data_IF_482275925211
#
_entry.id   IF_482275925211
#
_cell.length_a   1.000
_cell.length_b   1.000
_cell.length_c   1.000
_cell.angle_alpha   90.00
_cell.angle_beta   90.00
_cell.angle_gamma   90.00
#
_symmetry.space_group_name_H-M   'P 1'
#
loop_
_entity.id
_entity.type
_entity.pdbx_description
1 polymer ?
#
# COMPACT_ATOMS: atom_id res chain seq x y z
N UNK A 1 13.34 13.62 -8.95
CA UNK A 1 12.52 13.76 -7.93
C UNK A 1 12.34 12.66 -7.14
N UNK A 2 12.93 13.13 -5.88
CA UNK A 2 12.56 12.04 -4.92
C UNK A 2 11.37 10.46 -4.69
N UNK A 3 10.23 11.12 -5.10
CA UNK A 3 9.02 9.63 -5.21
C UNK A 3 9.86 8.86 -6.43
N UNK A 4 10.16 9.36 -7.83
CA UNK A 4 10.56 8.26 -8.51
C UNK A 4 11.79 7.57 -8.19
N UNK A 5 12.64 7.97 -7.51
CA UNK A 5 13.76 7.34 -7.19
C UNK A 5 13.44 6.34 -6.18
N UNK A 6 12.85 6.80 -5.16
CA UNK A 6 12.46 6.07 -4.06
C UNK A 6 11.61 4.75 -5.00
N UNK A 7 10.02 5.11 -5.16
CA UNK A 7 9.60 4.19 -5.65
C UNK A 7 10.41 2.94 -6.63
N UNK A 8 10.94 3.27 -7.46
CA UNK A 8 11.93 2.41 -8.25
C UNK A 8 12.40 1.66 -7.47
N UNK A 9 13.08 1.85 -6.78
CA UNK A 9 14.12 1.40 -5.46
C UNK A 9 13.46 0.42 -4.45
N UNK A 10 12.07 0.38 -4.07
CA UNK A 10 11.25 0.06 -3.50
C UNK A 10 10.73 -1.43 -4.10
N UNK A 11 10.01 -1.22 -5.29
CA UNK A 11 9.20 -1.86 -6.01
C UNK A 11 10.54 -2.72 -6.68
N UNK A 12 11.81 -2.59 -6.77
CA UNK A 12 12.64 -3.07 -7.59
C UNK A 12 11.84 -2.87 -9.16
N UNK A 13 11.90 -1.70 -9.46
CA UNK A 13 11.09 -1.75 -11.03
C UNK A 13 11.59 -0.79 -11.72
N UNK A 14 12.62 -0.41 -12.80
CA UNK A 14 13.43 0.59 -13.27
C UNK A 14 12.54 1.31 -14.34
N UNK A 15 11.26 0.69 -14.85
CA UNK A 15 10.61 1.33 -15.66
C UNK A 15 9.70 2.49 -15.21
N UNK A 16 9.23 2.39 -13.69
CA UNK A 16 8.49 3.42 -13.37
C UNK A 16 8.86 4.72 -13.67
N UNK A 17 7.80 5.63 -14.19
CA UNK A 17 7.82 6.78 -14.49
C UNK A 17 7.37 8.00 -13.60
N UNK A 18 6.95 7.16 -12.11
CA UNK A 18 6.12 7.97 -11.03
C UNK A 18 5.97 6.93 -10.15
N UNK A 19 5.17 7.38 -8.88
CA UNK A 19 4.23 6.28 -8.42
C UNK A 19 2.93 7.12 -8.21
N UNK A 20 2.13 6.59 -8.44
CA UNK A 20 0.44 6.07 -8.59
C UNK A 20 -0.24 6.71 -8.27
N UNK A 21 -1.03 7.55 -8.15
CA UNK A 21 -2.17 8.03 -7.59
C UNK A 21 -3.34 7.71 -7.88
N UNK A 22 -4.20 7.17 -6.49
CA UNK A 22 -5.27 6.55 -6.54
C UNK A 22 -6.03 7.55 -7.75
N UNK A 23 -7.35 6.57 -8.57
CA UNK A 23 -7.97 6.86 -9.89
C UNK A 23 -8.93 6.43 -9.80
N UNK A 24 -9.82 6.02 -8.53
CA UNK A 24 -11.25 5.21 -7.74
C UNK A 24 -11.70 6.29 -7.22
N UNK A 25 -12.64 6.36 -6.74
CA UNK A 25 -13.58 7.04 -6.28
C UNK A 25 -13.79 8.69 -6.71
N UNK A 26 -14.14 9.76 -5.52
CA UNK A 26 -14.80 11.05 -5.77
C UNK A 26 -13.40 12.04 -5.61
N UNK A 27 -14.02 13.25 -5.71
CA UNK A 27 -12.96 14.49 -5.43
C UNK A 27 -11.96 14.32 -4.23
N UNK A 28 -12.51 13.61 -3.23
CA UNK A 28 -12.13 13.16 -2.10
C UNK A 28 -10.51 12.29 -1.84
N UNK A 29 -10.76 11.25 -2.76
CA UNK A 29 -9.79 10.14 -3.31
C UNK A 29 -9.01 10.86 -4.59
N UNK A 30 -9.64 10.92 -5.42
CA UNK A 30 -9.23 11.06 -6.82
C UNK A 30 -8.06 11.88 -6.79
N UNK A 31 -6.48 11.10 -7.67
CA UNK A 31 -5.62 12.20 -7.53
C UNK A 31 -4.88 13.11 -6.22
N UNK A 32 -5.52 12.43 -4.85
CA UNK A 32 -5.30 13.09 -3.72
C UNK A 32 -4.52 12.32 -2.95
N UNK A 33 -4.33 10.60 -3.11
CA UNK A 33 -3.92 9.47 -2.35
C UNK A 33 -2.90 8.99 -3.27
N UNK A 34 -2.01 7.87 -2.53
CA UNK A 34 -1.28 7.13 -3.36
C UNK A 34 -2.23 5.65 -3.37
N UNK A 35 -2.41 4.95 -5.07
CA UNK A 35 -3.09 4.34 -5.75
C UNK A 35 -2.42 3.17 -4.43
N UNK A 36 -4.07 2.34 -3.93
CA UNK A 36 -3.42 1.53 -2.69
C UNK A 36 -3.23 0.14 -2.87
N UNK A 37 -3.55 -0.40 -4.20
CA UNK A 37 -3.32 -1.63 -4.80
C UNK A 37 -1.36 -1.81 -4.68
N UNK A 38 -0.37 -0.31 -4.41
CA UNK A 38 0.73 -0.52 -4.27
C UNK A 38 1.01 -0.29 -3.04
N UNK A 39 0.13 0.55 -2.52
CA UNK A 39 0.26 0.81 -1.05
C UNK A 39 -0.76 0.26 0.18
N UNK A 40 -1.24 -0.90 0.41
CA UNK A 40 -1.93 -1.13 1.36
C UNK A 40 -1.33 -1.27 2.57
N UNK A 41 -1.92 -0.93 3.72
CA UNK A 41 -1.74 -0.34 5.07
C UNK A 41 -0.95 0.81 5.34
N UNK A 42 -0.63 1.61 4.24
CA UNK A 42 0.13 2.92 4.16
C UNK A 42 -0.68 4.33 4.41
N UNK A 43 -0.16 5.36 5.49
CA UNK A 43 -1.03 6.23 5.72
C UNK A 43 -1.59 7.05 4.35
N UNK A 44 -1.43 7.35 3.56
CA UNK A 44 -1.60 7.93 2.31
C UNK A 44 -2.32 7.22 1.31
N UNK A 45 -3.12 5.62 1.63
CA UNK A 45 -3.76 5.45 0.56
C UNK A 45 -5.42 5.55 0.89
N UNK A 46 -6.02 5.60 -0.15
CA UNK A 46 -7.36 6.24 -0.21
C UNK A 46 -8.63 5.51 0.74
N UNK A 47 -8.60 4.40 1.11
CA UNK A 47 -9.65 4.06 2.10
C UNK A 47 -9.00 3.42 3.76
N UNK A 48 -9.66 3.71 4.55
CA UNK A 48 -9.07 3.68 6.36
C UNK A 48 -8.92 2.74 6.15
N UNK A 49 -7.35 2.77 7.17
CA UNK A 49 -6.50 1.10 7.46
C UNK A 49 -6.98 1.52 9.14
N UNK A 50 -7.56 0.28 9.19
CA UNK A 50 -7.97 -0.82 10.12
C UNK A 50 -6.92 -0.98 11.44
N UNK A 51 -5.80 -1.25 10.93
CA UNK A 51 -4.96 -2.05 11.39
C UNK A 51 -3.87 -0.88 12.01
N UNK A 52 -2.38 -1.01 11.60
CA UNK A 52 -1.38 0.42 12.17
C UNK A 52 -0.98 0.71 10.65
N UNK A 53 -2.01 2.14 10.93
CA UNK A 53 -1.41 2.90 9.06
C UNK A 53 0.08 3.48 9.39
N UNK A 54 0.83 2.75 8.58
CA UNK A 54 2.05 3.51 8.32
C UNK A 54 2.78 4.11 7.47
N UNK A 55 3.31 5.72 7.54
CA UNK A 55 4.20 6.32 7.01
C UNK A 55 5.19 5.83 6.48
N UNK A 56 5.11 5.58 5.22
CA UNK A 56 5.84 4.70 4.23
C UNK A 56 7.28 5.81 3.90
N UNK A 57 8.38 5.18 3.39
CA UNK A 57 9.19 5.85 2.37
C UNK A 57 8.35 6.58 1.28
N UNK A 58 6.87 6.19 0.53
CA UNK A 58 6.52 7.01 -0.38
C UNK A 58 6.20 8.05 -0.15
N UNK A 59 5.38 8.25 1.01
CA UNK A 59 5.16 9.20 1.59
C UNK A 59 6.13 10.25 1.99
N UNK A 60 6.74 10.19 2.60
CA UNK A 60 8.28 10.79 2.93
C UNK A 60 8.99 11.40 1.95
N UNK A 61 9.27 10.00 0.95
CA UNK A 61 9.44 11.06 -0.83
C UNK A 61 8.54 11.97 -1.08
N UNK A 62 6.91 11.61 -1.01
CA UNK A 62 6.41 12.51 -0.98
C UNK A 62 6.46 14.31 -0.85
N UNK A 63 6.33 14.10 0.86
CA UNK A 63 6.94 15.31 1.60
C UNK A 63 7.78 15.71 1.15
N UNK A 64 8.84 15.38 0.85
CA UNK A 64 10.30 16.26 0.47
C UNK A 64 9.73 16.35 -0.43
N UNK A 65 9.57 16.24 -1.99
CA UNK A 65 9.11 16.59 -3.60
C UNK A 65 8.13 17.78 -3.60
N UNK A 66 7.19 17.81 -2.24
CA UNK A 66 6.64 19.73 -2.37
C UNK A 66 7.18 20.34 -1.74
N UNK A 67 8.60 19.99 -0.98
CA UNK A 67 8.76 21.69 -0.77
C UNK A 67 8.68 22.35 0.23
N UNK A 68 7.02 21.95 0.81
CA UNK A 68 6.77 22.67 1.86
C UNK A 68 7.53 22.41 3.38
N UNK A 69 8.37 21.70 3.82
CA UNK A 69 8.77 21.14 4.99
C UNK A 69 10.18 21.56 4.59
N UNK A 70 10.32 22.30 5.82
CA UNK A 70 12.40 22.76 5.60
C UNK A 70 13.01 21.37 6.02
N UNK A 71 12.85 20.26 6.49
CA UNK A 71 13.44 19.37 6.72
C UNK A 71 12.40 17.92 6.51
N UNK A 72 12.59 16.96 6.07
CA UNK A 72 12.00 15.53 6.24
C UNK A 72 12.88 14.01 6.70
N UNK A 73 12.86 13.86 7.73
CA UNK A 73 13.59 12.97 8.68
C UNK A 73 13.46 11.36 8.10
N UNK A 74 14.12 10.81 6.89
CA UNK A 74 14.03 9.66 6.18
C UNK A 74 13.59 8.71 7.07
N UNK A 75 14.40 8.67 8.83
CA UNK A 75 14.45 7.99 9.60
C UNK A 75 13.08 7.76 10.19
N UNK A 76 12.35 8.45 10.13
CA UNK A 76 10.85 8.28 10.41
C UNK A 76 9.53 7.30 9.79
N UNK A 77 10.70 6.55 8.72
CA UNK A 77 9.80 6.24 7.62
C UNK A 77 9.41 4.77 8.41
N UNK A 78 8.10 4.42 8.70
CA UNK A 78 7.82 2.89 9.57
C UNK A 78 8.22 2.40 8.16
N UNK A 79 8.10 0.48 8.18
CA UNK A 79 8.27 -0.29 7.44
C UNK A 79 7.35 -1.00 6.79
N UNK A 80 6.45 0.00 5.56
CA UNK A 80 5.70 -0.62 4.34
C UNK A 80 6.82 -2.09 3.89
N UNK A 81 6.02 -3.04 3.91
CA UNK A 81 6.35 -4.52 3.10
C UNK A 81 5.44 -4.91 2.08
N UNK A 82 4.31 -4.31 1.83
CA UNK A 82 3.60 -4.62 0.61
C UNK A 82 4.35 -4.22 -0.47
N UNK A 83 4.04 -5.08 -1.35
CA UNK A 83 4.85 -4.98 -2.78
C UNK A 83 6.45 -4.69 -2.78
N UNK A 84 7.08 -4.72 -1.82
CA UNK A 84 8.34 -4.41 -1.84
C UNK A 84 9.35 -5.25 -2.45
N UNK A 85 9.73 -4.98 -3.29
CA UNK A 85 10.93 -5.55 -4.69
C UNK A 85 9.86 -6.55 -5.35
N UNK A 86 8.62 -6.31 -5.58
CA UNK A 86 8.40 -7.27 -6.34
C UNK A 86 8.59 -7.07 -8.24
N UNK A 87 8.64 -6.50 -8.55
CA UNK A 87 9.28 -5.55 -9.52
C UNK A 87 8.46 -5.14 -10.46
N UNK A 88 7.77 -4.80 -12.06
CA UNK A 88 7.43 -4.21 -12.52
C UNK A 88 6.00 -4.71 -12.59
N UNK A 89 6.01 -6.41 -12.76
CA UNK A 89 4.91 -7.18 -12.94
C UNK A 89 3.62 -6.64 -12.29
N UNK A 90 4.30 -6.50 -10.34
CA UNK A 90 3.50 -5.97 -9.68
C UNK A 90 2.66 -4.79 -10.08
N UNK A 91 3.92 -3.31 -9.88
CA UNK A 91 3.47 -2.30 -10.32
C UNK A 91 2.49 -2.28 -11.75
N UNK A 92 2.90 -2.81 -12.42
CA UNK A 92 1.62 -2.40 -13.62
C UNK A 92 0.90 -3.63 -13.84
N UNK A 93 0.64 -4.34 -12.95
CA UNK A 93 -0.39 -6.01 -13.20
C UNK A 93 -1.48 -5.86 -12.26
N UNK A 94 -0.60 -5.83 -10.72
CA UNK A 94 -1.10 -6.17 -9.62
C UNK A 94 -1.49 -7.15 -9.60
N UNK A 95 -3.00 -8.09 -9.14
CA UNK A 95 -3.54 -9.00 -9.25
C UNK A 95 -4.01 -9.82 -10.68
N UNK A 96 -3.79 -8.49 -11.05
CA UNK A 96 -4.62 -9.40 -13.36
C UNK A 96 -3.16 -9.91 -13.64
N UNK A 97 -1.97 -9.85 -12.87
CA UNK A 97 -0.79 -10.83 -13.50
C UNK A 97 -1.13 -12.41 -13.42
N UNK A 98 -0.46 -13.21 -14.06
CA UNK A 98 -0.28 -14.48 -14.17
C UNK A 98 0.59 -15.01 -12.82
N UNK A 99 1.42 -14.04 -12.57
CA UNK A 99 2.08 -14.28 -11.42
C UNK A 99 1.46 -14.44 -10.15
N UNK A 100 1.98 -15.32 -8.74
CA UNK A 100 0.96 -15.40 -7.90
C UNK A 100 2.34 -14.28 -6.61
N UNK A 101 1.23 -13.05 -6.04
CA UNK A 101 1.87 -12.47 -5.22
C UNK A 101 1.29 -12.97 -3.49
N UNK A 102 1.98 -12.77 -2.66
CA UNK A 102 1.25 -12.74 -1.58
C UNK A 102 0.65 -12.54 -0.67
N UNK A 103 0.66 -10.73 -1.33
CA UNK A 103 0.14 -9.91 -0.96
C UNK A 103 -1.37 -9.70 -1.20
N UNK A 104 -1.82 -10.44 -2.23
CA UNK A 104 -3.02 -11.35 -2.80
C UNK A 104 -3.80 -12.73 -1.79
N UNK A 105 -4.59 -12.79 -1.60
CA UNK A 105 -5.56 -14.33 -1.30
C UNK A 105 -5.03 -15.25 -2.13
N UNK A 106 -4.90 -16.17 -2.20
CA UNK A 106 -5.03 -17.26 -3.00
C UNK A 106 -6.26 -18.05 -3.19
N UNK A 107 -7.30 -17.78 -2.28
CA UNK A 107 -8.28 -18.70 -1.75
C UNK A 107 -9.20 -17.63 -1.05
N UNK A 108 -10.92 -18.24 -1.34
CA UNK A 108 -11.70 -16.65 -0.29
C UNK A 108 -12.29 -17.87 0.77
N UNK A 109 -11.23 -17.82 1.82
CA UNK A 109 -11.61 -18.11 2.66
C UNK A 109 -10.96 -17.39 3.88
N UNK A 110 -11.69 -17.55 5.22
CA UNK A 110 -11.22 -16.76 6.45
C UNK A 110 -9.72 -16.99 6.58
N UNK A 111 -8.43 -15.49 6.51
CA UNK A 111 -7.34 -16.32 6.58
C UNK A 111 -6.65 -14.19 7.55
N UNK A 112 -4.95 -14.75 7.94
CA UNK A 112 -4.76 -13.40 8.35
C UNK A 112 -4.71 -12.62 6.95
N UNK A 113 -4.56 -11.21 7.67
CA UNK A 113 -3.53 -9.98 7.12
C UNK A 113 -2.60 -10.42 6.34
N UNK A 114 -2.10 -9.66 5.61
CA UNK A 114 -0.81 -9.65 4.75
C UNK A 114 0.37 -9.25 5.73
N UNK A 115 -0.17 -8.42 6.91
CA UNK A 115 1.06 -8.38 7.91
C UNK A 115 0.48 -8.83 9.40
N UNK A 116 0.01 -10.18 9.38
CA UNK A 116 -0.50 -10.95 10.23
C UNK A 116 -0.82 -10.08 11.64
N UNK A 117 -1.31 -8.56 11.46
CA UNK A 117 -1.88 -8.09 12.55
C UNK A 117 -3.57 -7.93 12.43
N UNK A 118 -4.15 -9.19 11.71
CA UNK A 118 -5.55 -9.53 12.30
C UNK A 118 -6.08 -10.57 11.19
N UNK A 119 -7.57 -10.76 11.35
CA UNK A 119 -8.32 -12.38 10.54
C UNK A 119 -9.01 -11.48 9.99
N UNK A 120 -9.49 -11.83 8.98
CA UNK A 120 -11.11 -11.96 8.16
C UNK A 120 -10.78 -12.62 6.85
N UNK A 121 -12.31 -12.34 6.06
CA UNK A 121 -12.48 -13.13 4.97
C UNK A 121 -11.26 -11.60 3.98
N UNK A 122 -11.01 -12.56 2.66
CA UNK A 122 -11.06 -12.11 1.06
C UNK A 122 -12.21 -10.61 1.10
N UNK A 123 -12.08 -9.58 0.93
CA UNK A 123 -12.79 -8.27 0.62
C UNK A 123 -12.26 -7.38 -0.94
N UNK A 124 -13.13 -7.20 -1.87
CA UNK A 124 -12.23 -6.41 -3.33
C UNK A 124 -12.95 -4.89 -2.69
N UNK A 125 -12.44 -4.02 -3.42
CA UNK A 125 -13.29 -2.76 -3.23
C UNK A 125 -12.10 -1.77 -4.62
N UNK A 126 -13.24 -0.86 -5.30
CA UNK A 126 -12.64 -0.17 -6.13
C UNK A 126 -11.15 0.34 -6.17
N UNK A 127 -11.49 0.64 -4.79
CA UNK A 127 -9.51 1.45 -4.84
C UNK A 127 -8.23 0.54 -4.77
N UNK A 128 -8.50 -1.01 -4.55
CA UNK A 128 -7.94 -1.91 -5.22
C UNK A 128 -7.69 -2.36 -6.24
N UNK A 129 -8.35 -1.98 -7.50
CA UNK A 129 -8.50 -2.06 -8.79
C UNK A 129 -9.84 -3.23 -8.90
N UNK A 130 -10.51 -3.68 -7.57
CA UNK A 130 -11.04 -4.65 -7.38
C UNK A 130 -10.27 -6.25 -7.68
N UNK A 131 -9.27 -5.88 -7.14
CA UNK A 131 -8.66 -7.16 -6.69
C UNK A 131 -8.96 -7.54 -4.92
N UNK A 132 -8.55 -8.87 -5.08
CA UNK A 132 -8.95 -9.72 -3.66
C UNK A 132 -8.14 -9.03 -2.69
N UNK A 133 -8.55 -8.51 -1.99
CA UNK A 133 -7.19 -8.03 -0.56
C UNK A 133 -7.69 -9.27 0.74
N UNK A 134 -6.89 -9.61 1.53
CA UNK A 134 -6.63 -10.10 2.53
C UNK A 134 -7.31 -9.31 3.72
N UNK A 135 -8.74 -9.15 3.93
CA UNK A 135 -9.23 -8.33 4.60
C UNK A 135 -9.37 -8.59 6.08
N UNK A 136 -9.09 -7.81 6.68
CA UNK A 136 -9.14 -7.46 8.76
C UNK A 136 -10.43 -7.57 8.93
N UNK A 137 -11.79 -8.73 10.50
CA UNK A 137 -12.52 -7.71 10.47
C UNK A 137 -12.18 -6.80 11.63
N UNK A 138 -12.95 -5.83 11.87
CA UNK A 138 -12.60 -4.89 12.70
C UNK A 138 -12.77 -5.30 14.23
N UNK A 139 -13.21 -6.39 14.66
CA UNK A 139 -12.93 -6.96 16.09
C UNK A 139 -11.91 -7.85 16.18
N UNK A 140 -11.56 -8.67 15.45
CA UNK A 140 -10.43 -9.49 15.22
C UNK A 140 -9.21 -8.67 14.46
N UNK A 141 -8.93 -7.86 15.17
CA UNK A 141 -7.38 -7.13 15.30
C UNK A 141 -6.77 -8.09 16.45
N UNK A 142 -5.32 -8.04 15.68
CA UNK A 142 -4.15 -9.34 16.67
C UNK A 142 -3.94 -7.67 17.84
N UNK A 143 -4.44 -6.73 18.07
CA UNK A 143 -3.97 -5.74 19.13
C UNK A 143 -3.65 -6.23 20.41
N UNK A 144 -3.04 -7.54 20.71
CA UNK A 144 -2.59 -8.10 21.64
C UNK A 144 -1.24 -7.16 22.27
N UNK A 145 -1.62 -6.03 22.92
CA UNK A 145 -0.89 -4.86 23.46
C UNK A 145 1.24 -5.40 23.19
N UNK A 146 1.20 -4.46 22.05
CA UNK A 146 2.70 -4.37 22.34
C UNK A 146 3.04 -3.21 24.02
N UNK A 147 3.42 -4.30 25.15
CA UNK A 147 3.40 -4.12 26.27
C UNK A 147 4.77 -4.20 26.26
#
# INVERSE_FOLDING_TARGET
KNVLLTARKYYNCLNMEGMQLENEGGAGSLDSHLEQILVQNEMMMSSDVITDAQLSVHTIALLRDTGYFTEVNESMADNLYWGKGKGCQFVMEGCYTKQKFNEFPSEHKIQCSFENDGYGEPTTTPFLDNCMMKSVYGNKLFTSFKQ
#
